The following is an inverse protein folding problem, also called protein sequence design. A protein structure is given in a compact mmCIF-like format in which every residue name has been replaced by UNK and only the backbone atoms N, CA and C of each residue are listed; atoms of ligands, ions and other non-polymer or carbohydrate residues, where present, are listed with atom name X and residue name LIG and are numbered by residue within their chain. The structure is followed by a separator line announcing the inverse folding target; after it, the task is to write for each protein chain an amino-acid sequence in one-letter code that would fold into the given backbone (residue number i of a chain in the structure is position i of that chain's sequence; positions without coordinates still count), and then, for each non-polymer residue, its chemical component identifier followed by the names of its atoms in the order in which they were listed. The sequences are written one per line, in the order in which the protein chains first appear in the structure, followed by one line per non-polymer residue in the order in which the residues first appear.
data_IF_103845397635
#
_entry.id   IF_103845397635
#
_cell.length_a   1.000
_cell.length_b   1.000
_cell.length_c   1.000
_cell.angle_alpha   90.00
_cell.angle_beta   90.00
_cell.angle_gamma   90.00
#
_symmetry.space_group_name_H-M   'P 1'
#
loop_
_entity.id
_entity.type
_entity.pdbx_description
1 polymer ?
#
# COMPACT_ATOMS: atom_id res chain seq x y z
N UNK A 1 4.51 4.37 -24.95
CA UNK A 1 3.60 4.78 -24.60
C UNK A 1 2.45 4.60 -25.88
N UNK A 2 1.04 4.26 -25.15
CA UNK A 2 0.12 3.55 -26.59
C UNK A 2 -1.01 4.72 -26.57
N UNK A 3 -1.39 4.86 -27.45
CA UNK A 3 -2.87 5.19 -27.29
C UNK A 3 -4.12 4.17 -27.19
N UNK A 4 -4.87 4.47 -26.06
CA UNK A 4 -6.06 3.61 -25.99
C UNK A 4 -7.52 4.14 -25.83
N UNK A 5 -8.87 3.69 -26.49
CA UNK A 5 -10.10 4.50 -26.27
C UNK A 5 -10.18 4.30 -24.73
N UNK A 6 -10.86 4.98 -24.31
CA UNK A 6 -11.53 5.37 -23.09
C UNK A 6 -12.96 5.51 -23.24
N UNK A 7 -13.63 5.01 -22.63
CA UNK A 7 -15.27 5.01 -22.75
C UNK A 7 -15.72 5.70 -21.19
N UNK A 8 -16.56 6.52 -22.36
CA UNK A 8 -17.31 7.58 -21.05
C UNK A 8 -17.74 6.88 -19.83
N UNK A 9 -18.03 7.42 -18.38
CA UNK A 9 -18.55 6.67 -17.20
C UNK A 9 -20.08 6.64 -17.25
N UNK A 10 -19.84 5.06 -16.72
CA UNK A 10 -21.30 4.55 -16.42
C UNK A 10 -21.45 5.15 -15.07
N UNK A 11 -22.81 4.49 -15.02
CA UNK A 11 -23.70 4.33 -13.85
C UNK A 11 -22.81 4.11 -12.02
N UNK A 12 -22.24 4.80 -11.11
CA UNK A 12 -21.48 5.01 -10.35
C UNK A 12 -19.93 4.89 -10.70
N UNK A 13 -19.61 5.68 -11.85
CA UNK A 13 -17.99 5.56 -12.35
C UNK A 13 -17.92 7.11 -12.57
N UNK A 14 -16.58 7.01 -12.83
CA UNK A 14 -16.16 8.38 -12.64
C UNK A 14 -14.73 8.55 -13.77
N UNK A 15 -14.72 9.79 -14.71
CA UNK A 15 -13.37 9.56 -15.58
C UNK A 15 -12.17 10.62 -14.28
N UNK A 16 -11.29 10.65 -14.14
CA UNK A 16 -10.32 10.95 -13.46
C UNK A 16 -9.36 10.95 -14.37
N UNK A 17 -9.04 12.53 -14.40
CA UNK A 17 -7.59 13.13 -15.02
C UNK A 17 -6.48 12.89 -14.13
N UNK A 18 -5.71 12.02 -14.46
CA UNK A 18 -4.36 11.42 -13.56
C UNK A 18 -3.78 12.59 -13.45
N UNK A 19 -2.53 12.89 -12.59
CA UNK A 19 -1.71 13.49 -11.59
C UNK A 19 -0.51 12.88 -11.61
N UNK A 20 -1.00 12.05 -10.64
CA UNK A 20 0.14 11.17 -10.41
C UNK A 20 -0.07 9.58 -10.29
N UNK A 21 1.01 8.79 -10.54
CA UNK A 21 0.95 7.35 -9.77
C UNK A 21 1.95 7.12 -9.35
N UNK A 22 1.88 6.44 -8.16
CA UNK A 22 2.76 5.51 -7.27
C UNK A 22 3.27 4.17 -8.06
N UNK A 23 4.26 3.39 -7.53
CA UNK A 23 5.00 2.87 -7.82
C UNK A 23 5.28 1.23 -7.38
N UNK A 24 4.30 0.06 -7.05
CA UNK A 24 4.20 -0.58 -6.60
C UNK A 24 5.25 -1.66 -6.84
N UNK A 25 5.58 -2.97 -6.20
CA UNK A 25 5.87 -4.14 -5.92
C UNK A 25 5.23 -5.11 -6.92
N UNK A 26 3.55 -4.95 -6.50
CA UNK A 26 2.32 -5.68 -6.97
C UNK A 26 2.41 -5.03 -8.54
N UNK A 27 2.58 -4.05 -9.02
CA UNK A 27 2.24 -3.68 -10.59
C UNK A 27 3.62 -4.70 -11.05
N UNK A 28 4.75 -4.85 -10.26
CA UNK A 28 6.31 -5.34 -11.02
C UNK A 28 5.75 -6.82 -10.92
N UNK A 29 4.94 -7.48 -9.99
CA UNK A 29 4.77 -8.70 -10.01
C UNK A 29 3.71 -9.21 -10.78
N UNK A 30 2.46 -7.84 -11.60
CA UNK A 30 1.62 -8.58 -12.56
C UNK A 30 2.36 -7.76 -14.19
N UNK A 31 3.38 -7.03 -13.78
CA UNK A 31 4.07 -6.83 -15.12
C UNK A 31 5.23 -8.27 -15.68
N UNK A 32 6.27 -8.67 -14.58
CA UNK A 32 6.54 -10.39 -14.63
C UNK A 32 6.31 -11.60 -14.88
N UNK A 33 4.72 -11.55 -14.28
CA UNK A 33 3.67 -12.61 -14.59
C UNK A 33 3.20 -13.10 -13.03
N UNK A 34 4.54 -13.04 -12.20
CA UNK A 34 4.30 -13.60 -10.74
C UNK A 34 3.32 -13.41 -10.57
N UNK A 35 2.60 -12.63 -10.50
CA UNK A 35 0.99 -12.70 -10.04
C UNK A 35 -0.21 -12.81 -11.21
N UNK A 36 -1.33 -13.31 -11.21
CA UNK A 36 -1.93 -13.79 -12.06
C UNK A 36 -2.64 -12.32 -12.81
N UNK A 37 -2.66 -12.20 -13.90
CA UNK A 37 -3.08 -10.79 -14.55
C UNK A 37 -3.40 -10.62 -15.55
N UNK A 38 -5.19 -10.65 -15.84
CA UNK A 38 -5.85 -10.59 -17.07
C UNK A 38 -5.02 -9.75 -18.55
N UNK A 39 -4.53 -10.23 -19.59
CA UNK A 39 -3.36 -9.19 -20.67
C UNK A 39 -4.28 -9.28 -22.16
N UNK A 40 -4.32 -8.10 -22.66
CA UNK A 40 -3.36 -6.85 -22.43
C UNK A 40 -4.24 -6.22 -21.32
N UNK A 41 -3.59 -5.43 -20.13
CA UNK A 41 -4.12 -4.38 -19.38
C UNK A 41 -3.06 -3.26 -19.43
N UNK A 42 -3.65 -2.60 -18.74
CA UNK A 42 -2.78 -1.26 -18.40
C UNK A 42 -2.92 -1.30 -16.71
N UNK A 43 -1.31 -1.57 -15.97
CA UNK A 43 -0.88 -1.60 -14.78
C UNK A 43 -1.10 -0.05 -14.24
N UNK A 44 -1.15 -0.10 -12.64
CA UNK A 44 -0.77 1.13 -11.83
C UNK A 44 -2.35 0.77 -10.72
N UNK A 45 -1.57 0.83 -9.86
CA UNK A 45 -3.06 1.05 -8.41
C UNK A 45 -3.26 2.25 -7.34
N UNK A 46 -1.71 2.99 -7.49
CA UNK A 46 -1.79 4.54 -6.74
C UNK A 46 -2.34 5.34 -7.29
N UNK A 47 -3.19 6.20 -7.47
CA UNK A 47 -3.39 7.50 -8.87
C UNK A 47 -3.94 8.50 -7.39
N UNK A 48 -3.73 9.62 -7.82
CA UNK A 48 -4.08 10.56 -7.66
C UNK A 48 -4.62 11.39 -8.59
N UNK A 49 -5.54 12.73 -9.02
CA UNK A 49 -6.13 13.35 -10.09
C UNK A 49 -7.39 13.98 -9.68
N UNK A 50 -7.72 14.73 -10.83
CA UNK A 50 -9.03 15.15 -10.51
C UNK A 50 -9.63 14.64 -11.41
N UNK A 51 -11.47 15.09 -10.87
CA UNK A 51 -12.59 14.21 -11.34
C UNK A 51 -13.15 15.45 -12.87
N UNK A 52 -13.04 14.51 -13.92
CA UNK A 52 -13.18 15.27 -14.91
C UNK A 52 -15.13 15.14 -15.94
N UNK A 53 -15.12 13.93 -15.41
CA UNK A 53 -16.59 13.46 -16.28
C UNK A 53 -17.39 12.38 -14.57
N UNK A 54 -18.76 12.81 -14.96
CA UNK A 54 -19.47 11.69 -13.61
C UNK A 54 -20.35 11.16 -14.20
N UNK A 55 -20.28 9.89 -13.86
CA UNK A 55 -21.41 9.09 -14.59
C UNK A 55 -22.99 8.86 -13.94
N UNK A 56 -24.09 9.09 -14.33
CA UNK A 56 -25.17 9.06 -14.27
C UNK A 56 -25.81 8.25 -12.62
N UNK A 57 -26.10 9.56 -12.01
CA UNK A 57 -26.03 9.13 -10.49
C UNK A 57 -25.32 9.40 -9.65
N UNK A 58 -23.92 9.47 -9.99
CA UNK A 58 -22.82 9.84 -9.09
C UNK A 58 -22.77 11.77 -8.15
N UNK A 59 -22.24 11.21 -7.39
CA UNK A 59 -22.07 12.44 -6.32
C UNK A 59 -21.00 13.49 -6.02
N UNK A 60 -20.21 12.91 -6.90
CA UNK A 60 -18.80 13.90 -7.06
C UNK A 60 -19.12 15.02 -7.76
N UNK A 61 -18.28 15.40 -8.38
CA UNK A 61 -18.40 17.04 -9.22
C UNK A 61 -17.00 17.20 -9.81
N UNK A 62 -17.14 17.36 -11.09
CA UNK A 62 -15.86 18.13 -12.03
C UNK A 62 -15.06 19.04 -10.99
N UNK A 63 -13.68 18.83 -11.02
CA UNK A 63 -13.12 19.64 -10.27
C UNK A 63 -12.54 19.00 -9.32
N UNK A 64 -12.80 17.85 -8.28
CA UNK A 64 -13.02 17.40 -6.98
C UNK A 64 -11.61 16.82 -7.45
N UNK A 65 -10.63 16.98 -6.39
CA UNK A 65 -9.09 16.33 -6.36
C UNK A 65 -9.31 14.97 -5.63
N UNK A 66 -8.80 13.87 -5.70
CA UNK A 66 -8.72 12.66 -5.43
C UNK A 66 -7.86 11.90 -4.97
N UNK A 67 -7.82 11.08 -3.96
CA UNK A 67 -6.69 10.27 -4.18
C UNK A 67 -7.84 8.87 -4.40
N UNK A 68 -6.99 7.80 -5.39
CA UNK A 68 -7.61 6.10 -5.34
C UNK A 68 -7.53 5.37 -4.86
N UNK A 69 -8.89 4.64 -4.37
CA UNK A 69 -8.20 3.33 -3.73
C UNK A 69 -8.54 2.49 -4.14
N UNK A 70 -7.48 1.34 -4.32
CA UNK A 70 -8.17 0.33 -5.18
C UNK A 70 -9.23 -0.66 -4.80
N UNK A 71 -10.07 -0.65 -3.74
CA UNK A 71 -10.44 -1.41 -3.22
C UNK A 71 -12.17 -0.69 -3.09
N UNK A 72 -12.70 -0.36 -4.31
CA UNK A 72 -14.50 -0.33 -4.32
C UNK A 72 -14.94 -1.11 -3.65
N UNK A 73 -15.74 -0.98 -2.30
CA UNK A 73 -15.85 -1.66 -1.02
C UNK A 73 -17.67 -1.58 -1.85
N UNK A 74 -18.31 -2.77 -1.69
CA UNK A 74 -19.76 -2.79 -2.44
C UNK A 74 -20.91 -1.81 -1.24
N UNK A 75 -20.37 -1.91 -0.19
CA UNK A 75 -21.16 -1.07 1.15
C UNK A 75 -22.38 -2.29 2.04
N UNK A 76 -22.91 -3.11 1.05
CA UNK A 76 -23.81 -3.93 1.34
C UNK A 76 -23.33 -5.71 1.65
N UNK A 77 -22.22 -5.88 1.51
CA UNK A 77 -21.58 -7.44 1.92
C UNK A 77 -21.69 -7.78 3.19
N UNK A 78 -21.43 -9.23 3.81
CA UNK A 78 -21.38 -9.39 4.84
C UNK A 78 -20.03 -8.61 6.09
N UNK A 79 -18.95 -8.57 4.82
CA UNK A 79 -17.61 -7.71 5.75
C UNK A 79 -17.73 -6.33 5.73
N UNK A 80 -18.27 -5.66 4.48
CA UNK A 80 -19.07 -4.48 4.81
C UNK A 80 -19.61 -3.78 5.78
N UNK A 81 -20.89 -4.84 5.86
CA UNK A 81 -21.51 -4.31 6.74
C UNK A 81 -20.91 -4.34 8.19
N UNK A 82 -19.60 -5.24 8.87
CA UNK A 82 -19.32 -5.62 9.93
C UNK A 82 -18.41 -4.26 9.99
N UNK A 83 -17.91 -3.11 8.83
CA UNK A 83 -17.41 -2.56 8.55
C UNK A 83 -15.58 -2.74 8.10
N UNK A 84 -15.46 -3.72 7.37
CA UNK A 84 -14.16 -4.41 7.19
C UNK A 84 -13.89 -4.16 5.76
N UNK A 85 -14.14 -3.21 5.35
CA UNK A 85 -14.70 -2.62 3.57
C UNK A 85 -13.15 -3.51 2.74
N UNK A 86 -11.83 -3.33 3.47
CA UNK A 86 -11.20 -3.85 2.80
C UNK A 86 -11.16 -5.55 2.17
N UNK A 87 -12.37 -6.11 3.14
CA UNK A 87 -12.27 -7.69 2.67
C UNK A 87 -13.77 -7.68 2.14
N UNK A 88 -13.85 -6.60 1.19
CA UNK A 88 -15.45 -6.37 0.62
C UNK A 88 -15.28 -8.04 -0.33
N UNK A 89 -16.33 -8.47 -0.40
CA UNK A 89 -16.28 -10.21 -1.06
C UNK A 89 -16.24 -9.71 -2.60
N UNK A 90 -17.52 -8.82 -2.82
CA UNK A 90 -17.93 -8.17 -4.17
C UNK A 90 -16.55 -7.52 -5.09
N UNK A 91 -16.03 -7.23 -3.89
CA UNK A 91 -14.48 -6.20 -5.07
C UNK A 91 -12.94 -7.21 -4.92
N UNK A 92 -12.97 -8.27 -4.21
CA UNK A 92 -12.07 -9.69 -4.62
C UNK A 92 -12.47 -10.39 -5.60
N UNK A 93 -13.79 -10.99 -5.56
CA UNK A 93 -14.32 -11.27 -6.48
C UNK A 93 -14.10 -10.73 -8.29
N UNK A 94 -14.30 -9.57 -8.15
CA UNK A 94 -14.30 -9.03 -9.26
C UNK A 94 -12.59 -8.56 -9.97
N UNK A 95 -12.04 -8.42 -9.22
CA UNK A 95 -10.03 -8.06 -9.21
C UNK A 95 -10.16 -8.75 -10.21
N UNK A 96 -10.31 -10.36 -10.17
CA UNK A 96 -9.90 -10.98 -10.97
C UNK A 96 -10.29 -11.01 -12.60
N UNK A 97 -11.19 -10.35 -12.90
CA UNK A 97 -11.74 -10.09 -14.02
C UNK A 97 -11.33 -9.46 -15.07
N UNK A 98 -9.92 -8.42 -14.43
CA UNK A 98 -9.57 -7.32 -15.34
C UNK A 98 -10.82 -5.98 -15.82
N UNK A 99 -11.69 -6.13 -15.25
CA UNK A 99 -12.72 -5.29 -15.52
C UNK A 99 -13.26 -4.13 -14.12
N UNK A 100 -14.50 -3.60 -14.78
CA UNK A 100 -15.09 -2.29 -13.27
C UNK A 100 -15.95 -3.21 -12.57
N UNK A 101 -16.66 -3.34 -11.34
CA UNK A 101 -16.89 -3.88 -10.46
C UNK A 101 -18.15 -5.07 -11.92
N UNK A 102 -18.98 -4.37 -12.96
CA UNK A 102 -19.83 -5.04 -13.59
C UNK A 102 -18.81 -6.39 -14.53
N UNK A 103 -17.64 -6.32 -13.85
CA UNK A 103 -16.57 -7.42 -14.81
C UNK A 103 -16.53 -6.78 -16.45
N UNK A 104 -16.67 -5.46 -16.99
CA UNK A 104 -15.93 -5.36 -17.97
C UNK A 104 -15.60 -4.01 -18.64
N UNK A 105 -13.86 -3.65 -19.17
CA UNK A 105 -12.91 -3.15 -19.13
C UNK A 105 -14.07 -1.54 -19.74
N UNK A 106 -12.97 -0.66 -19.35
CA UNK A 106 -13.48 0.80 -20.24
C UNK A 106 -12.50 1.42 -20.84
N UNK A 107 -11.27 0.30 -21.20
CA UNK A 107 -10.35 0.52 -22.22
C UNK A 107 -10.74 -0.66 -23.62
N UNK A 108 -9.87 0.16 -24.60
CA UNK A 108 -9.93 -0.33 -26.35
C UNK A 108 -8.44 -0.08 -26.74
N UNK A 109 -8.42 -1.34 -27.20
CA UNK A 109 -7.74 -0.60 -28.70
C UNK A 109 -8.17 -1.35 -30.14
N UNK A 110 -8.01 -0.80 -30.87
CA UNK A 110 -8.73 -0.85 -32.15
C UNK A 110 -10.05 -1.75 -32.07
N UNK A 111 -11.11 -1.45 -31.20
CA UNK A 111 -12.06 -2.72 -30.74
C UNK A 111 -11.75 -3.97 -29.53
N UNK A 112 -10.20 -4.00 -29.21
CA UNK A 112 -10.14 -5.35 -28.87
C UNK A 112 -9.63 -4.41 -27.23
N UNK A 113 -10.44 -5.21 -26.28
CA UNK A 113 -10.39 -4.94 -24.78
C UNK A 113 -9.38 -4.98 -24.51
N UNK A 114 -9.18 -3.80 -23.60
CA UNK A 114 -7.82 -4.02 -22.90
C UNK A 114 -8.03 -3.91 -21.19
N UNK A 115 -7.48 -4.36 -20.20
CA UNK A 115 -7.91 -5.16 -19.19
C UNK A 115 -7.22 -3.96 -18.06
N UNK A 116 -8.54 -3.33 -17.26
CA UNK A 116 -7.97 -3.09 -15.97
C UNK A 116 -7.21 -3.59 -14.76
N UNK A 117 -6.16 -2.91 -14.28
CA UNK A 117 -5.10 -3.30 -13.37
C UNK A 117 -5.71 -2.59 -11.93
N UNK A 118 -6.42 -3.84 -10.76
CA UNK A 118 -7.04 -3.46 -9.36
C UNK A 118 -7.98 -2.18 -9.71
N UNK A 119 -8.98 -2.20 -10.31
CA UNK A 119 -10.54 -1.17 -11.52
C UNK A 119 -9.61 -0.12 -11.53
N UNK A 120 -8.41 0.31 -11.41
CA UNK A 120 -7.85 1.62 -11.53
C UNK A 120 -7.13 2.09 -12.61
N UNK A 121 -6.33 1.11 -12.94
CA UNK A 121 -5.26 1.38 -14.39
C UNK A 121 -4.76 2.90 -14.54
N UNK A 122 -3.67 3.13 -13.30
CA UNK A 122 -3.36 4.55 -13.20
C UNK A 122 -1.98 4.73 -13.84
N UNK A 123 -1.42 3.75 -14.48
CA UNK A 123 -0.68 4.61 -15.92
C UNK A 123 -0.53 4.83 -16.97
N UNK A 124 -1.76 5.53 -16.33
CA UNK A 124 -2.24 6.47 -17.72
C UNK A 124 -2.31 8.16 -17.31
N UNK A 125 -3.11 8.95 -18.48
CA UNK A 125 -3.39 9.97 -18.93
C UNK A 125 -4.47 10.43 -17.93
N UNK A 126 -5.42 9.31 -17.86
CA UNK A 126 -6.41 9.41 -17.48
C UNK A 126 -7.35 7.84 -17.06
N UNK A 127 -8.68 7.69 -16.38
CA UNK A 127 -8.58 6.17 -15.58
C UNK A 127 -10.36 6.38 -15.98
N UNK A 128 -11.27 5.80 -15.93
CA UNK A 128 -13.02 5.60 -15.54
C UNK A 128 -12.65 4.37 -14.40
N UNK A 129 -13.05 4.89 -13.58
CA UNK A 129 -12.72 4.39 -12.33
C UNK A 129 -14.79 4.14 -11.44
N UNK A 130 -14.21 3.22 -10.84
CA UNK A 130 -15.75 3.14 -9.69
C UNK A 130 -15.58 4.32 -8.48
N UNK A 131 -16.98 5.65 -8.90
CA UNK A 131 -16.81 6.31 -7.89
C UNK A 131 -16.43 5.84 -6.52
N UNK A 132 -16.32 4.59 -6.11
CA UNK A 132 -16.41 4.47 -4.42
C UNK A 132 -14.46 4.37 -4.20
N UNK A 133 -14.09 4.19 -5.43
CA UNK A 133 -12.48 4.38 -5.62
C UNK A 133 -11.51 5.81 -5.40
N UNK A 134 -12.97 6.11 -5.38
CA UNK A 134 -12.36 8.64 -5.07
C UNK A 134 -12.59 8.50 -4.35
N UNK A 135 -11.81 8.94 -3.27
CA UNK A 135 -11.49 9.81 -2.18
C UNK A 135 -11.24 11.49 -2.41
N UNK A 136 -12.20 12.50 -1.94
CA UNK A 136 -12.01 13.50 -1.93
C UNK A 136 -10.69 13.81 -1.33
N UNK A 137 -9.56 14.90 -1.70
CA UNK A 137 -8.68 15.04 -0.75
C UNK A 137 -8.75 16.67 -1.33
N UNK A 138 -8.15 17.85 0.30
CA UNK A 138 -7.64 19.33 -0.10
C UNK A 138 -6.62 19.37 -1.84
N UNK A 139 -6.97 20.61 -2.22
CA UNK A 139 -6.50 21.00 -3.20
C UNK A 139 -5.01 21.52 -2.77
N UNK A 140 -4.87 21.38 -1.67
CA UNK A 140 -3.38 22.14 -1.31
C UNK A 140 -2.21 20.84 -1.31
N UNK A 141 -2.82 19.65 -0.72
CA UNK A 141 -2.12 18.19 -1.23
C UNK A 141 -1.64 17.54 -2.58
N UNK A 142 -0.41 18.02 -2.45
CA UNK A 142 0.41 17.54 -3.87
C UNK A 142 0.10 16.08 -4.33
N UNK A 143 -0.70 15.80 -5.67
CA UNK A 143 -1.00 14.58 -6.07
C UNK A 143 0.02 13.60 -6.16
N UNK A 144 1.21 13.81 -6.28
CA UNK A 144 2.20 12.96 -6.11
C UNK A 144 2.61 12.13 -4.25
N UNK A 145 2.05 13.02 -3.48
CA UNK A 145 1.56 12.59 -2.30
C UNK A 145 0.34 11.82 -2.14
N UNK A 146 -0.32 12.40 -2.52
CA UNK A 146 -2.36 11.66 -2.32
C UNK A 146 -2.01 10.16 -3.14
N UNK A 147 -1.30 10.05 -4.50
CA UNK A 147 -1.60 8.76 -5.09
C UNK A 147 -0.71 7.61 -4.14
N UNK A 148 0.61 7.91 -3.22
CA UNK A 148 1.24 7.16 -2.13
C UNK A 148 0.19 6.49 -1.40
N UNK A 149 -1.23 7.61 -0.73
CA UNK A 149 -1.87 6.75 -0.11
C UNK A 149 -2.81 6.20 -0.44
N UNK A 150 -3.19 6.02 -1.55
CA UNK A 150 -4.02 4.95 -2.27
C UNK A 150 -3.52 3.38 -2.00
N UNK A 151 -2.46 2.68 -1.76
CA UNK A 151 -1.96 1.65 -1.35
C UNK A 151 -0.51 1.93 -0.13
N UNK A 152 0.80 2.00 -0.48
CA UNK A 152 1.58 1.81 0.17
C UNK A 152 1.47 2.60 1.51
N UNK A 153 1.26 3.81 1.68
CA UNK A 153 0.76 4.43 2.98
C UNK A 153 -0.10 4.05 3.69
N UNK A 154 -1.34 3.92 3.15
CA UNK A 154 -2.72 3.44 3.77
C UNK A 154 -2.45 1.83 4.70
N UNK A 155 -1.62 1.10 3.62
CA UNK A 155 -1.50 -0.33 3.84
C UNK A 155 -0.51 -0.42 5.02
N UNK A 156 0.67 0.53 5.18
CA UNK A 156 1.51 0.56 6.40
C UNK A 156 1.23 0.97 7.57
N UNK A 157 0.42 2.55 7.77
CA UNK A 157 0.18 3.09 8.56
C UNK A 157 -1.20 2.39 8.99
N UNK A 158 -1.78 1.92 8.55
CA UNK A 158 -3.20 1.17 8.72
C UNK A 158 -3.41 0.15 9.07
N UNK A 159 -1.57 -0.42 8.93
CA UNK A 159 -1.44 -1.81 9.70
C UNK A 159 -0.86 -1.62 11.23
N UNK A 160 -0.90 -0.64 11.19
CA UNK A 160 -0.13 -0.12 13.03
C UNK A 160 -0.77 0.65 13.47
N UNK A 161 -2.02 1.28 12.77
CA UNK A 161 -3.17 1.61 13.48
C UNK A 161 -4.63 1.07 13.38
N UNK A 162 -4.87 0.22 12.84
CA UNK A 162 -5.92 -0.95 12.48
C UNK A 162 -5.81 -2.24 12.86
N UNK A 163 -4.59 -2.69 12.01
CA UNK A 163 -4.55 -4.05 12.88
C UNK A 163 -3.90 -4.16 14.07
N UNK A 164 -3.24 -3.91 14.16
CA UNK A 164 -2.37 -3.69 15.58
C UNK A 164 -2.57 -2.69 16.57
N UNK A 165 -3.27 -2.13 16.69
CA UNK A 165 -3.46 -0.62 17.70
C UNK A 165 -3.14 -0.31 18.32
N UNK A 166 -1.68 0.10 17.52
CA UNK A 166 -0.40 0.51 18.47
C UNK A 166 -0.59 1.67 19.66
N UNK A 167 -0.12 1.81 20.58
CA UNK A 167 -0.30 2.73 21.51
C UNK A 167 0.94 3.73 21.81
N UNK A 168 0.74 4.87 22.57
CA UNK A 168 1.82 5.65 22.65
C UNK A 168 2.43 4.67 23.52
N UNK A 169 4.19 4.53 23.49
CA UNK A 169 5.28 3.61 24.37
C UNK A 169 5.00 2.73 23.57
N UNK A 170 4.49 1.99 22.92
CA UNK A 170 4.01 0.33 22.90
C UNK A 170 5.66 0.44 22.28
N UNK A 171 6.45 -0.46 21.68
CA UNK A 171 7.75 -0.80 21.49
C UNK A 171 7.12 -1.65 19.73
N UNK A 172 8.01 -0.90 18.90
CA UNK A 172 7.91 -1.36 17.20
C UNK A 172 8.77 -1.77 16.81
N UNK A 173 8.70 -2.94 15.71
CA UNK A 173 10.03 -3.19 14.63
C UNK A 173 9.38 -3.20 13.85
N UNK A 174 10.05 -3.23 12.42
CA UNK A 174 9.65 -2.86 10.99
C UNK A 174 10.77 -3.53 10.11
N UNK A 175 10.21 -5.03 9.69
CA UNK A 175 10.82 -5.69 9.23
C UNK A 175 10.41 -5.63 7.48
N UNK A 176 11.56 -5.11 6.59
CA UNK A 176 11.28 -4.83 5.36
C UNK A 176 11.41 -2.81 5.34
N UNK A 177 11.90 -2.26 4.62
CA UNK A 177 12.08 -0.77 4.61
C UNK A 177 11.85 -0.28 3.27
N UNK A 178 10.83 -0.83 2.69
CA UNK A 178 10.14 0.15 1.73
C UNK A 178 9.59 0.26 1.61
N UNK A 179 8.59 0.61 0.53
CA UNK A 179 7.37 1.81 0.61
C UNK A 179 6.09 1.47 1.87
N UNK A 180 5.88 0.49 1.92
CA UNK A 180 4.97 -0.15 3.34
C UNK A 180 5.34 -0.41 4.28
N UNK A 181 6.61 -0.52 4.56
CA UNK A 181 7.65 -0.65 5.99
C UNK A 181 7.97 1.15 6.49
N UNK A 182 8.17 1.97 5.54
CA UNK A 182 8.64 3.02 5.95
C UNK A 182 7.48 4.02 6.45
N UNK A 183 5.99 3.71 5.21
CA UNK A 183 5.01 3.85 5.79
C UNK A 183 4.55 3.58 7.57
N UNK A 184 4.53 1.99 7.21
CA UNK A 184 4.53 1.88 8.71
C UNK A 184 5.60 2.23 10.17
N UNK A 185 6.52 2.92 9.96
CA UNK A 185 7.83 3.16 10.35
C UNK A 185 7.42 4.70 10.82
N UNK A 186 6.60 5.59 9.69
CA UNK A 186 6.03 6.94 10.24
C UNK A 186 4.75 6.84 10.49
N UNK A 187 3.89 5.81 10.43
CA UNK A 187 2.40 6.04 11.69
C UNK A 187 2.82 4.87 12.78
N UNK A 188 3.67 4.59 13.47
CA UNK A 188 4.04 3.94 14.36
C UNK A 188 4.79 5.59 15.34
N UNK A 189 5.65 6.20 14.84
CA UNK A 189 6.18 7.55 14.93
C UNK A 189 5.09 8.23 15.42
N UNK A 190 4.05 8.56 14.35
CA UNK A 190 3.13 9.59 14.59
C UNK A 190 2.52 9.25 15.53
N UNK A 191 2.00 8.14 16.29
CA UNK A 191 0.92 7.45 17.37
C UNK A 191 1.95 7.78 18.59
N UNK A 192 3.37 7.76 18.31
CA UNK A 192 3.91 7.93 19.67
C UNK A 192 4.84 6.60 20.15
N UNK A 193 4.78 5.66 19.58
CA UNK A 193 5.62 4.51 19.53
C UNK A 193 7.08 4.38 19.93
N UNK A 194 7.33 4.14 21.23
CA UNK A 194 8.92 3.96 21.29
C UNK A 194 9.36 3.18 21.90
N UNK A 195 10.53 2.19 21.34
CA UNK A 195 11.61 2.38 20.45
C UNK A 195 10.73 2.08 19.43
N UNK A 196 10.94 2.39 18.04
CA UNK A 196 10.59 1.90 16.81
C UNK A 196 12.01 1.76 16.36
N UNK A 197 11.73 0.40 15.77
CA UNK A 197 13.59 -0.69 15.31
C UNK A 197 13.20 -0.44 14.18
N UNK A 198 14.19 -0.67 13.16
CA UNK A 198 13.74 -0.75 11.35
C UNK A 198 14.93 -1.60 10.93
N UNK A 199 14.44 -2.81 10.17
CA UNK A 199 15.22 -3.95 9.83
C UNK A 199 15.31 -4.25 8.25
N UNK A 200 16.52 -4.26 7.84
CA UNK A 200 16.46 -4.74 6.01
C UNK A 200 17.60 -5.20 5.65
N UNK A 201 17.65 -5.66 4.55
CA UNK A 201 19.37 -6.02 3.88
C UNK A 201 19.74 -5.04 3.10
N UNK A 202 19.37 -3.71 2.78
CA UNK A 202 19.78 -2.91 2.28
C UNK A 202 20.23 -1.84 3.10
N UNK A 203 21.90 -1.21 3.53
CA UNK A 203 22.14 -0.05 3.79
C UNK A 203 21.28 0.73 3.94
N UNK A 204 21.18 1.33 2.38
CA UNK A 204 20.29 2.25 2.34
C UNK A 204 18.94 2.97 2.52
N UNK A 205 18.52 1.64 2.81
CA UNK A 205 17.23 1.64 3.09
C UNK A 205 17.30 1.69 4.71
N UNK A 206 17.93 1.24 5.33
CA UNK A 206 18.21 1.31 6.62
C UNK A 206 18.62 2.90 7.06
N UNK A 207 19.30 3.41 6.25
CA UNK A 207 19.40 4.68 6.48
C UNK A 207 18.72 6.04 6.32
N UNK A 208 17.70 5.36 4.87
CA UNK A 208 16.38 6.14 4.96
C UNK A 208 15.55 6.33 6.11
N UNK A 209 15.35 4.75 6.65
CA UNK A 209 14.59 4.62 7.89
C UNK A 209 15.20 5.57 9.48
N UNK A 210 16.33 4.97 9.20
CA UNK A 210 17.14 6.53 10.44
C UNK A 210 16.57 7.87 10.44
N UNK A 211 16.94 8.22 8.86
CA UNK A 211 16.51 9.74 8.39
C UNK A 211 15.56 9.90 9.16
N UNK A 212 13.81 9.18 8.70
CA UNK A 212 12.64 8.78 9.36
C UNK A 212 12.60 9.19 10.47
N UNK A 213 13.64 8.68 11.52
CA UNK A 213 13.22 8.82 12.95
C UNK A 213 13.45 7.51 13.57
N UNK A 214 13.77 6.25 12.46
CA UNK A 214 13.87 4.73 13.73
C UNK A 214 14.45 5.28 14.97
N UNK A 215 14.37 5.07 16.07
CA UNK A 215 15.49 4.89 17.10
C UNK A 215 16.79 3.72 17.15
N UNK A 216 16.67 2.90 16.32
CA UNK A 216 17.49 2.22 15.68
C UNK A 216 17.53 1.43 14.25
N UNK A 217 18.60 1.01 13.88
CA UNK A 217 18.52 0.02 12.64
C UNK A 217 19.35 -0.81 12.50
N UNK A 218 19.05 -1.73 12.31
CA UNK A 218 19.57 -3.36 12.41
C UNK A 218 19.28 -4.22 10.96
N UNK A 219 20.62 -4.63 10.57
CA UNK A 219 20.67 -4.91 9.53
C UNK A 219 20.54 -6.80 9.37
N UNK A 220 19.90 -7.07 8.62
CA UNK A 220 19.47 -8.82 8.85
C UNK A 220 20.71 -9.41 9.14
N UNK A 221 20.85 -10.12 9.82
CA UNK A 221 21.58 -10.64 10.63
C UNK A 221 22.14 -12.05 9.86
N UNK A 222 21.50 -13.08 8.30
CA UNK A 222 21.37 -13.91 7.90
C UNK A 222 20.17 -15.16 7.93
N UNK A 223 20.05 -15.11 9.13
CA UNK A 223 18.97 -15.89 9.79
C UNK A 223 17.81 -15.19 10.63
N UNK A 224 16.56 -15.97 10.69
CA UNK A 224 15.48 -15.36 11.76
C UNK A 224 15.97 -14.98 12.98
N UNK A 225 16.57 -16.22 13.72
CA UNK A 225 17.04 -16.12 15.31
C UNK A 225 17.70 -15.06 15.59
N UNK A 226 19.32 -15.02 15.10
CA UNK A 226 20.02 -13.80 14.79
C UNK A 226 19.71 -12.69 15.09
N UNK A 227 18.48 -12.75 13.88
CA UNK A 227 17.75 -10.93 13.50
C UNK A 227 17.02 -10.69 14.79
N UNK A 228 15.81 -11.45 14.90
CA UNK A 228 15.38 -11.97 16.47
C UNK A 228 16.14 -10.91 17.50
N UNK A 229 17.59 -11.59 17.83
CA UNK A 229 17.64 -11.61 18.73
C UNK A 229 18.75 -10.30 19.35
N UNK A 230 19.19 -9.74 17.77
CA UNK A 230 19.44 -8.43 18.11
C UNK A 230 18.77 -6.92 17.97
N UNK A 231 17.03 -7.37 17.67
CA UNK A 231 15.79 -6.67 17.86
C UNK A 231 15.93 -6.36 19.46
N UNK A 232 15.48 -7.93 19.97
CA UNK A 232 15.40 -8.16 21.50
C UNK A 232 16.15 -7.31 22.04
N UNK A 233 17.78 -7.04 22.09
CA UNK A 233 18.75 -6.68 22.23
C UNK A 233 18.63 -4.95 22.31
N UNK A 234 18.03 -4.66 21.25
CA UNK A 234 17.90 -3.51 21.07
C UNK A 234 16.70 -2.63 21.68
N UNK A 235 15.84 -3.46 21.63
CA UNK A 235 14.24 -2.60 22.55
C UNK A 235 14.23 -3.68 24.15
N UNK A 236 15.28 -3.99 24.74
CA UNK A 236 15.21 -4.61 26.06
C UNK A 236 13.75 -5.48 26.26
N UNK A 237 14.11 -7.03 25.72
CA UNK A 237 13.79 -7.84 25.55
C UNK A 237 12.63 -7.86 24.86
N UNK A 238 12.48 -7.16 23.47
CA UNK A 238 11.52 -7.87 22.47
C UNK A 238 10.32 -6.66 22.48
N UNK A 239 9.62 -6.44 21.19
CA UNK A 239 8.60 -5.43 20.76
C UNK A 239 7.10 -6.02 21.20
N UNK A 240 6.23 -5.26 21.48
CA UNK A 240 4.50 -5.15 21.42
C UNK A 240 4.24 -5.75 20.16
N UNK A 241 4.80 -5.16 19.38
CA UNK A 241 4.62 -5.26 17.45
C UNK A 241 5.57 -5.36 16.63
N UNK A 242 5.44 -6.55 15.94
CA UNK A 242 6.82 -6.31 15.01
C UNK A 242 5.91 -6.71 13.72
N UNK A 243 6.05 -5.68 12.59
CA UNK A 243 5.50 -5.26 11.37
C UNK A 243 6.45 -5.61 10.50
N UNK A 244 6.16 -7.22 9.31
CA UNK A 244 6.56 -7.68 8.69
C UNK A 244 5.77 -6.77 7.47
N UNK A 245 6.69 -6.54 6.39
CA UNK A 245 6.19 -6.02 5.02
C UNK A 245 7.44 -6.86 3.69
N UNK A 246 8.27 -7.91 4.07
CA UNK A 246 8.85 -8.59 2.97
C UNK A 246 8.02 -9.76 1.76
N UNK A 247 7.14 -9.89 2.94
CA UNK A 247 6.81 -11.37 2.90
C UNK A 247 7.04 -12.70 2.93
N UNK A 248 8.63 -12.48 3.06
CA UNK A 248 9.77 -13.49 3.46
C UNK A 248 9.27 -14.71 4.71
N UNK A 249 9.17 -15.62 4.69
CA UNK A 249 9.21 -16.46 5.52
C UNK A 249 9.62 -16.20 6.45
N UNK A 250 11.31 -16.45 6.64
CA UNK A 250 12.29 -16.10 7.31
C UNK A 250 11.98 -15.05 8.15
N UNK A 251 11.85 -13.84 7.17
CA UNK A 251 11.52 -12.41 8.18
C UNK A 251 10.20 -12.73 8.67
N UNK A 252 9.31 -13.23 8.26
CA UNK A 252 8.01 -13.32 9.31
C UNK A 252 8.58 -14.15 10.77
N UNK A 253 9.18 -14.73 10.47
CA UNK A 253 9.72 -16.13 11.69
C UNK A 253 10.38 -14.89 12.64
N UNK A 254 11.24 -14.36 11.93
CA UNK A 254 12.01 -13.28 13.04
C UNK A 254 11.17 -12.10 13.43
N UNK A 255 10.13 -11.76 12.62
CA UNK A 255 9.03 -10.84 13.02
C UNK A 255 8.78 -11.19 14.66
N UNK A 256 8.08 -12.93 14.59
CA UNK A 256 7.19 -13.15 15.59
C UNK A 256 8.31 -13.59 16.54
N UNK A 257 9.44 -13.97 16.52
CA UNK A 257 10.57 -14.45 17.48
C UNK A 257 11.14 -12.53 17.73
N UNK A 258 11.07 -11.88 17.12
CA UNK A 258 11.42 -10.57 18.28
C UNK A 258 10.11 -10.37 18.97
N UNK A 259 8.74 -10.61 18.91
CA UNK A 259 8.07 -9.83 20.19
C UNK A 259 8.26 -10.41 21.42
N UNK A 260 7.96 -9.69 22.27
CA UNK A 260 7.67 -10.08 24.03
C UNK A 260 6.34 -11.03 24.05
N UNK A 261 6.49 -11.41 25.62
CA UNK A 261 5.45 -11.87 26.11
C UNK A 261 4.12 -11.43 25.64
N UNK A 262 2.89 -11.78 25.28
CA UNK A 262 1.91 -11.45 24.50
C UNK A 262 1.83 -9.78 23.16
N UNK A 263 2.68 -9.79 22.64
CA UNK A 263 3.63 -9.16 21.46
C UNK A 263 2.56 -9.99 20.79
N UNK A 264 2.57 -9.30 18.87
CA UNK A 264 2.09 -9.17 18.35
C UNK A 264 3.21 -9.57 16.77
N UNK A 265 3.32 -10.16 16.21
CA UNK A 265 3.71 -9.93 14.74
C UNK A 265 2.93 -9.80 13.47
N UNK A 266 2.15 -8.63 12.87
CA UNK A 266 1.36 -8.10 11.73
C UNK A 266 2.21 -8.32 10.52
N UNK A 267 1.72 -9.40 10.07
CA UNK A 267 2.17 -9.83 8.67
C UNK A 267 1.41 -9.21 7.42
N UNK A 268 2.22 -8.13 6.85
CA UNK A 268 1.43 -7.65 5.47
C UNK A 268 2.22 -7.92 4.06
N UNK A 269 2.95 -8.43 4.42
CA UNK A 269 3.97 -9.23 3.10
C UNK A 269 3.43 -9.83 2.45
N UNK A 270 3.48 -9.48 1.19
CA UNK A 270 3.09 -10.78 0.39
C UNK A 270 3.69 -11.75 -0.19
N UNK A 271 3.94 -12.57 -0.16
CA UNK A 271 4.85 -14.10 -0.18
C UNK A 271 4.54 -14.52 -1.35
N UNK A 272 5.28 -15.34 -2.01
CA UNK A 272 4.81 -16.17 -3.22
C UNK A 272 3.80 -17.46 -2.55
N UNK A 273 2.61 -17.90 -3.26
CA UNK A 273 1.92 -18.72 -3.06
C UNK A 273 1.94 -20.07 -1.95
N UNK A 274 3.53 -20.26 -2.91
CA UNK A 274 3.33 -21.61 -2.17
C UNK A 274 4.68 -21.72 -0.79
N UNK A 275 4.87 -20.36 -0.58
CA UNK A 275 5.54 -19.96 0.72
C UNK A 275 4.98 -20.67 2.06
N UNK A 276 5.82 -21.67 2.87
CA UNK A 276 5.14 -21.88 3.90
C UNK A 276 5.93 -21.13 5.26
N UNK A 277 5.39 -20.78 6.14
CA UNK A 277 6.23 -20.36 7.83
C UNK A 277 5.97 -21.29 8.38
N UNK A 278 6.89 -21.91 8.97
CA UNK A 278 7.27 -21.97 10.22
C UNK A 278 7.11 -21.62 11.81
N UNK A 279 6.67 -22.26 12.72
CA UNK A 279 6.90 -21.34 13.77
C UNK A 279 7.09 -22.37 15.09
N UNK A 280 7.79 -22.15 16.00
CA UNK A 280 8.08 -22.55 16.68
C UNK A 280 6.71 -23.15 17.98
N UNK A 281 5.46 -24.04 17.55
CA UNK A 281 4.20 -24.26 18.46
C UNK A 281 4.09 -24.11 20.06
N UNK A 282 5.17 -24.40 20.54
CA UNK A 282 5.31 -24.24 22.02
C UNK A 282 5.32 -22.38 22.37
N UNK A 283 6.30 -22.05 21.76
CA UNK A 283 6.20 -20.17 21.79
C UNK A 283 4.88 -19.32 21.83
N UNK A 284 4.02 -20.27 21.13
CA UNK A 284 2.58 -19.25 20.99
C UNK A 284 1.61 -19.63 22.22
N UNK A 285 1.47 -20.65 22.91
CA UNK A 285 0.87 -20.72 24.33
C UNK A 285 1.62 -20.31 25.83
N UNK A 286 2.66 -20.54 25.76
CA UNK A 286 3.67 -20.03 26.52
C UNK A 286 4.29 -18.58 26.70
N UNK A 287 3.92 -17.82 25.55
CA UNK A 287 4.25 -16.59 25.87
C UNK A 287 2.94 -15.74 25.82
N UNK A 288 1.71 -16.20 24.94
CA UNK A 288 0.62 -15.44 24.91
C UNK A 288 0.82 -14.94 23.44
N UNK A 289 1.81 -15.36 22.71
CA UNK A 289 2.31 -14.47 21.58
C UNK A 289 0.98 -14.72 20.11
N UNK A 290 1.25 -13.72 19.63
CA UNK A 290 -0.09 -13.73 18.43
C UNK A 290 0.34 -13.47 17.10
N UNK A 291 -0.36 -13.74 15.70
CA UNK A 291 0.17 -13.60 14.77
C UNK A 291 -1.31 -12.57 14.10
N UNK A 292 -0.64 -11.33 13.18
CA UNK A 292 -2.12 -10.83 13.05
C UNK A 292 -2.27 -10.42 11.37
N UNK A 293 -2.63 -11.47 10.40
CA UNK A 293 -2.76 -10.79 9.07
C UNK A 293 -3.41 -9.33 9.04
N UNK A 294 -2.90 -8.36 8.01
CA UNK A 294 -3.33 -7.23 7.49
C UNK A 294 -2.98 -7.22 5.99
N UNK A 295 -4.54 -7.04 5.42
CA UNK A 295 -4.88 -6.83 3.88
C UNK A 295 -4.71 -5.47 4.20
N UNK A 296 -4.50 -4.74 3.02
CA UNK A 296 -4.61 -3.03 3.14
C UNK A 296 -4.32 -2.19 3.92
N UNK A 297 -3.80 -2.56 5.22
CA UNK A 297 -4.03 -2.11 6.55
C UNK A 297 -4.90 -2.38 7.33
N UNK A 298 -5.98 -3.01 6.79
CA UNK A 298 -7.39 -2.63 7.50
C UNK A 298 -8.03 -1.27 7.37
N UNK A 299 -7.41 -0.87 6.11
CA UNK A 299 -8.46 0.67 5.87
C UNK A 299 -9.89 0.73 5.85
N UNK A 300 -10.17 1.58 6.03
CA UNK A 300 -11.42 2.17 5.72
C UNK A 300 -11.55 3.26 4.57
N UNK A 301 -10.92 3.13 3.37
CA UNK A 301 -10.47 4.70 2.67
C UNK A 301 -10.80 5.88 2.75
N UNK A 302 -12.42 6.05 2.82
CA UNK A 302 -13.38 7.15 3.68
C UNK A 302 -12.96 8.16 4.86
N UNK A 303 -12.84 6.96 5.64
CA UNK A 303 -12.22 7.34 7.14
C UNK A 303 -11.01 7.47 6.93
N UNK A 304 -9.78 6.71 6.73
CA UNK A 304 -8.67 6.90 7.20
C UNK A 304 -7.69 8.15 5.96
N UNK A 305 -8.20 7.99 4.38
CA UNK A 305 -7.24 8.62 4.11
C UNK A 305 -6.95 9.95 4.32
N UNK A 306 -8.34 10.86 4.39
CA UNK A 306 -8.55 12.29 5.25
C UNK A 306 -7.21 12.28 6.34
N UNK A 307 -7.67 11.48 6.96
CA UNK A 307 -6.80 11.66 8.57
C UNK A 307 -5.25 11.49 8.28
N UNK A 308 -4.89 10.24 7.53
CA UNK A 308 -3.53 10.48 7.15
C UNK A 308 -2.91 11.71 6.66
N UNK A 309 -3.56 12.44 5.30
CA UNK A 309 -3.33 13.63 5.11
C UNK A 309 -3.56 14.76 5.89
N UNK A 310 -4.60 15.07 6.89
CA UNK A 310 -4.73 15.71 7.90
C UNK A 310 -3.40 15.60 8.52
N UNK A 311 -2.71 14.17 8.54
CA UNK A 311 -1.66 14.06 9.86
C UNK A 311 0.09 14.56 8.72
N UNK A 312 -0.31 14.46 7.47
CA UNK A 312 0.72 15.44 6.32
C UNK A 312 0.79 16.60 6.45
N UNK A 313 -0.63 16.94 6.15
CA UNK A 313 -0.69 18.71 6.27
C UNK A 313 -0.14 19.34 7.46
N UNK A 314 -0.21 18.57 8.73
CA UNK A 314 0.00 19.09 9.88
C UNK A 314 1.58 19.02 10.24
N UNK A 315 2.18 18.28 9.34
CA UNK A 315 4.03 18.09 9.42
C UNK A 315 3.76 16.74 10.17
N UNK A 316 3.21 16.22 10.86
CA UNK A 316 3.17 14.57 11.71
C UNK A 316 3.54 13.42 10.66
N UNK A 317 3.01 13.56 9.45
CA UNK A 317 3.36 12.40 8.77
C UNK A 317 4.08 12.40 7.34
N UNK A 318 5.11 13.00 7.51
CA UNK A 318 5.88 13.43 6.10
C UNK A 318 6.08 12.42 5.37
N UNK A 319 5.00 12.32 4.18
CA UNK A 319 4.75 11.29 3.34
C UNK A 319 5.68 11.45 2.20
N UNK A 320 5.58 12.63 1.61
CA UNK A 320 6.51 13.52 0.98
C UNK A 320 8.29 12.59 0.65
N UNK A 321 8.97 12.50 1.91
CA UNK A 321 10.03 12.46 2.48
C UNK A 321 10.27 10.36 1.77
N UNK A 322 8.83 10.15 1.35
CA UNK A 322 9.23 8.43 0.91
C UNK A 322 8.93 8.79 -0.43
N UNK A 323 8.90 9.70 -1.19
CA UNK A 323 9.42 9.65 -2.91
C UNK A 323 11.13 10.05 -3.17
N UNK A 324 11.42 8.87 -3.56
CA UNK A 324 12.75 9.06 -3.67
C UNK A 324 12.91 9.41 -4.82
N UNK A 325 12.08 8.94 -6.19
CA UNK A 325 12.27 9.17 -8.02
C UNK A 325 11.05 9.56 -8.69
N UNK A 326 10.89 10.83 -8.91
CA UNK A 326 9.88 11.06 -9.71
C UNK A 326 10.04 11.14 -11.24
N UNK A 327 9.61 10.51 -12.24
CA UNK A 327 9.75 10.03 -13.54
C UNK A 327 8.27 10.28 -14.21
N UNK A 328 9.10 10.74 -15.22
CA UNK A 328 7.54 10.89 -16.53
C UNK A 328 6.96 9.91 -16.55
N UNK A 329 5.54 9.61 -16.88
CA UNK A 329 4.55 8.44 -16.94
C UNK A 329 5.37 7.70 -18.23
N UNK A 330 6.09 7.85 -19.39
CA UNK A 330 6.72 7.34 -20.17
C UNK A 330 7.74 6.54 -19.50
N UNK A 331 8.44 7.04 -18.68
CA UNK A 331 9.96 5.95 -17.95
C UNK A 331 9.02 4.76 -17.03
N UNK A 332 8.05 4.60 -17.45
CA UNK A 332 7.34 3.31 -16.41
C UNK A 332 8.30 2.21 -16.15
N UNK A 333 8.65 1.88 -17.29
CA UNK A 333 9.85 0.52 -17.24
C UNK A 333 10.81 0.74 -16.23
N UNK A 334 11.44 2.10 -16.24
CA UNK A 334 12.53 2.47 -15.32
C UNK A 334 12.19 2.60 -13.70
N UNK A 335 11.12 2.97 -14.16
CA UNK A 335 10.09 2.78 -12.29
C UNK A 335 10.10 1.75 -11.95
N UNK A 336 9.83 0.49 -12.67
CA UNK A 336 9.44 -0.92 -12.44
C UNK A 336 10.73 -1.61 -12.17
N UNK A 337 11.72 -1.12 -13.23
CA UNK A 337 13.18 -1.35 -12.82
C UNK A 337 13.77 -0.95 -11.50
N UNK A 338 13.53 -0.27 -11.17
CA UNK A 338 14.29 0.88 -9.82
C UNK A 338 13.10 0.01 -8.50
N UNK A 339 11.94 -0.04 -8.67
CA UNK A 339 11.41 -1.43 -7.70
C UNK A 339 11.99 -2.61 -7.95
N UNK A 340 12.61 -3.44 -8.35
CA UNK A 340 12.94 -4.66 -8.92
C UNK A 340 14.16 -4.71 -8.42
N UNK A 341 15.08 -3.69 -8.42
CA UNK A 341 16.65 -3.55 -8.10
C UNK A 341 16.10 -3.41 -6.37
N UNK A 342 15.58 -2.45 -6.57
CA UNK A 342 15.33 -2.25 -4.81
C UNK A 342 15.74 -0.95 -4.02
N UNK A 343 16.28 -0.03 -5.05
CA UNK A 343 16.66 1.13 -5.26
C UNK A 343 15.65 2.17 -4.77
N UNK A 344 14.49 1.76 -5.56
CA UNK A 344 13.59 2.94 -5.18
C UNK A 344 12.77 2.45 -3.57
N UNK A 345 12.44 3.77 -2.89
CA UNK A 345 12.05 3.67 -1.69
C UNK A 345 10.17 3.96 -2.81
N UNK A 346 9.96 5.03 -2.90
CA UNK A 346 8.91 5.06 -3.29
C UNK A 346 9.26 5.74 -5.09
N UNK A 347 8.70 5.24 -6.20
CA UNK A 347 8.87 5.79 -7.67
C UNK A 347 7.21 6.45 -7.83
N UNK A 348 7.14 7.89 -8.81
CA UNK A 348 5.90 8.26 -8.51
C UNK A 348 6.26 8.51 -10.21
N UNK A 349 5.33 8.32 -11.35
CA UNK A 349 5.09 8.52 -12.47
C UNK A 349 4.12 9.98 -12.54
N UNK A 350 4.58 10.52 -13.52
CA UNK A 350 3.61 12.21 -13.81
C UNK A 350 3.20 11.96 -15.29
N UNK A 351 1.79 11.81 -15.41
CA UNK A 351 1.59 12.39 -16.57
C UNK A 351 1.95 13.39 -17.27
N UNK A 352 1.86 13.35 -18.70
CA UNK A 352 2.21 15.08 -19.35
C UNK A 352 1.14 16.02 -18.90
N UNK A 353 1.22 17.05 -18.77
CA UNK A 353 0.34 18.55 -18.86
C UNK A 353 -0.76 17.79 -19.64
N UNK A 354 -1.66 18.25 -19.79
CA UNK A 354 -2.86 18.10 -20.58
C UNK A 354 -2.64 19.22 -21.90
N UNK A 355 -2.47 19.07 -23.08
CA UNK A 355 -2.34 19.73 -24.07
C UNK A 355 -3.36 21.53 -23.89
#
# INVERSE_FOLDING_TARGET
MTELELAAPGAGEVLVRLHASGVCHSDLNAADGTSETRCPAVLGHEGAGVVEAVGPGGRLTPGTHVALSWMPSCGQCEECVRGLTHLCQVAWKAMGHGGLLDGTPRLSRNGTAVYHYSFLSTFATAAVVPERCCIPIPDTVPFEVAALVGCAVATGVGAVWNTASVRPGDRVAIFGCGGVGLSALLGALAIGATPVVAVDLSAAKLKAAAGLGASATGRWAGDAESTAEAVRAATSGGVDYAIEATGRPDAMLAAFLSTRPRGAAVLIGIGRADAVLQLPAIQIPRAERRILGSAYGSVRPERDFPVILQLYASGRLPLDRLISHRLPLQSAQQALDLVRDGTAVRAVLTPPPSP
#
